data_IF_432498313547
#
_entry.id   IF_432498313547
#
_cell.length_a   1.000
_cell.length_b   1.000
_cell.length_c   1.000
_cell.angle_alpha   90.00
_cell.angle_beta   90.00
_cell.angle_gamma   90.00
#
_symmetry.space_group_name_H-M   'P 1'
#
loop_
_entity.id
_entity.type
_entity.pdbx_description
1 polymer ?
#
# COMPACT_ATOMS: atom_id res chain seq x y z
N UNK A 1 24.51 25.35 24.07
CA UNK A 1 24.77 23.90 24.17
C UNK A 1 26.19 23.42 23.46
N UNK A 2 26.44 23.55 22.40
CA UNK A 2 27.93 22.81 21.71
C UNK A 2 29.08 23.82 22.58
N UNK A 3 29.33 24.89 22.75
CA UNK A 3 30.20 25.47 23.52
C UNK A 3 30.07 24.31 25.08
N UNK A 4 29.28 24.44 25.92
CA UNK A 4 28.69 23.98 27.12
C UNK A 4 29.50 22.09 27.22
N UNK A 5 29.00 21.71 26.28
CA UNK A 5 29.34 20.07 25.83
C UNK A 5 30.97 20.40 25.70
N UNK A 6 31.68 21.33 24.62
CA UNK A 6 32.94 21.40 24.45
C UNK A 6 33.55 21.62 25.88
N UNK A 7 33.36 22.42 26.44
CA UNK A 7 33.65 22.92 27.69
C UNK A 7 33.98 21.50 28.90
N UNK A 8 33.16 21.06 29.14
CA UNK A 8 32.97 19.80 30.41
C UNK A 8 34.05 18.83 29.24
N UNK A 9 33.90 18.44 28.03
CA UNK A 9 34.43 17.58 27.53
C UNK A 9 36.48 17.99 27.81
N UNK A 10 36.51 19.15 27.34
CA UNK A 10 37.89 19.05 28.24
C UNK A 10 38.10 19.14 29.41
N UNK A 11 37.49 19.39 30.21
CA UNK A 11 37.17 19.64 31.52
C UNK A 11 37.29 18.34 32.57
N UNK A 12 36.67 17.33 31.42
CA UNK A 12 36.96 15.84 32.14
C UNK A 12 38.15 15.22 31.10
N UNK A 13 38.70 15.97 30.44
CA UNK A 13 39.94 15.61 29.32
C UNK A 13 40.90 15.69 30.73
N UNK A 14 41.42 17.23 30.77
CA UNK A 14 42.35 17.81 31.70
C UNK A 14 42.18 16.84 33.02
N UNK A 15 40.85 16.29 33.57
CA UNK A 15 40.83 15.20 34.75
C UNK A 15 41.73 14.16 34.59
N UNK A 16 41.49 13.76 33.90
CA UNK A 16 41.69 12.30 33.05
C UNK A 16 43.77 12.25 32.83
N UNK A 17 43.98 13.82 32.52
CA UNK A 17 45.15 13.80 32.35
C UNK A 17 45.74 13.94 33.83
N UNK A 18 45.75 14.50 34.63
CA UNK A 18 46.07 14.85 35.79
C UNK A 18 46.44 16.32 36.00
N UNK A 19 45.73 17.08 35.09
CA UNK A 19 45.91 18.87 35.16
C UNK A 19 45.01 19.30 35.78
N UNK A 20 45.30 20.31 36.43
CA UNK A 20 44.01 20.96 37.53
C UNK A 20 43.22 21.39 36.61
N UNK A 21 41.76 21.58 36.39
CA UNK A 21 40.68 21.95 35.24
C UNK A 21 40.34 23.28 35.56
N UNK A 22 41.50 23.72 34.89
CA UNK A 22 40.81 25.52 35.05
C UNK A 22 39.15 25.76 33.54
N UNK A 23 38.51 26.34 34.22
CA UNK A 23 37.27 26.84 33.37
C UNK A 23 37.66 27.74 32.23
N UNK A 24 37.95 28.68 32.53
CA UNK A 24 38.31 30.09 31.27
C UNK A 24 39.55 29.54 30.28
N UNK A 25 40.90 28.72 30.10
CA UNK A 25 41.17 27.99 29.04
C UNK A 25 40.38 27.00 28.62
N UNK A 26 39.17 26.51 29.08
CA UNK A 26 38.82 25.45 28.49
C UNK A 26 37.45 26.33 27.79
N UNK A 27 36.68 27.34 27.86
CA UNK A 27 35.81 28.22 27.27
C UNK A 27 36.40 28.50 26.11
N UNK A 28 38.06 29.08 26.32
CA UNK A 28 39.13 29.95 25.53
C UNK A 28 39.11 28.36 24.03
N UNK A 29 39.34 27.74 23.96
CA UNK A 29 39.69 26.55 23.50
C UNK A 29 38.38 25.98 23.03
N UNK A 30 37.16 25.28 24.12
CA UNK A 30 36.38 25.18 22.62
C UNK A 30 35.89 26.33 22.02
N UNK A 31 35.90 28.18 22.03
CA UNK A 31 35.35 28.60 21.30
C UNK A 31 35.96 28.61 20.16
N UNK A 32 37.60 28.83 20.05
CA UNK A 32 38.51 28.14 18.81
C UNK A 32 38.10 27.01 18.21
N UNK A 33 37.73 26.19 18.25
CA UNK A 33 37.38 24.78 17.87
C UNK A 33 35.88 24.88 17.72
N UNK A 34 34.92 26.14 17.69
CA UNK A 34 33.34 25.99 17.71
C UNK A 34 32.93 25.78 16.04
N UNK A 35 34.01 26.86 15.15
CA UNK A 35 33.46 26.21 13.66
C UNK A 35 34.30 24.75 13.01
N UNK A 36 34.79 23.77 13.64
CA UNK A 36 34.99 22.39 13.42
C UNK A 36 34.33 21.76 14.02
N UNK A 37 33.55 22.00 15.17
CA UNK A 37 32.93 20.94 16.41
C UNK A 37 31.16 21.59 15.00
N UNK A 38 30.83 22.59 15.06
CA UNK A 38 29.60 22.86 14.13
C UNK A 38 29.53 22.24 12.89
N UNK A 39 30.98 22.15 12.61
CA UNK A 39 31.35 21.51 10.60
C UNK A 39 30.77 19.99 10.71
N UNK A 40 31.19 19.29 12.11
CA UNK A 40 30.83 17.77 11.90
C UNK A 40 30.00 17.70 12.83
N UNK A 41 29.15 18.12 13.54
CA UNK A 41 27.98 18.49 13.61
C UNK A 41 26.73 18.33 12.69
N UNK A 42 27.13 19.58 12.06
CA UNK A 42 25.89 19.44 10.89
C UNK A 42 26.40 18.60 9.90
N UNK A 43 27.58 18.19 9.33
CA UNK A 43 28.05 17.26 8.25
C UNK A 43 27.49 15.33 8.74
N UNK A 44 27.30 15.12 10.29
CA UNK A 44 26.69 14.35 10.85
C UNK A 44 25.05 14.44 10.57
N UNK A 45 24.77 15.35 11.25
CA UNK A 45 23.01 15.71 11.15
C UNK A 45 23.08 15.61 9.73
N UNK A 46 23.38 15.83 8.53
CA UNK A 46 23.00 16.02 6.79
C UNK A 46 23.14 14.45 6.56
N UNK A 47 24.18 13.85 6.94
CA UNK A 47 24.72 12.35 6.51
C UNK A 47 23.44 11.13 7.26
N UNK A 48 23.14 11.77 8.66
CA UNK A 48 22.31 11.01 9.17
C UNK A 48 21.15 11.13 8.77
N UNK A 49 20.28 12.51 8.15
CA UNK A 49 19.29 12.67 7.62
C UNK A 49 19.25 12.05 6.15
N UNK A 50 20.00 12.39 5.43
CA UNK A 50 20.22 11.09 4.30
C UNK A 50 20.10 9.59 4.55
N UNK A 51 20.72 9.31 5.34
CA UNK A 51 20.51 8.24 5.69
C UNK A 51 19.27 7.75 6.07
N UNK A 52 18.43 8.08 6.75
CA UNK A 52 17.77 7.94 7.25
C UNK A 52 16.31 7.83 5.64
N UNK A 53 16.31 9.18 4.75
CA UNK A 53 15.78 9.04 3.40
C UNK A 53 15.82 7.90 2.28
N UNK A 54 17.49 7.55 2.52
CA UNK A 54 17.35 6.76 1.65
C UNK A 54 17.30 5.18 2.49
N UNK A 55 16.57 5.44 3.72
CA UNK A 55 15.67 4.40 4.32
C UNK A 55 14.20 4.06 4.19
N UNK A 56 13.86 5.05 4.05
CA UNK A 56 12.63 5.63 4.69
C UNK A 56 12.04 5.58 2.78
N UNK A 57 12.23 6.27 1.52
CA UNK A 57 12.05 5.77 0.44
C UNK A 57 11.44 4.81 0.03
N UNK A 58 12.73 4.41 0.12
CA UNK A 58 12.22 2.91 -0.20
C UNK A 58 11.79 1.49 0.22
N UNK A 59 11.60 1.75 1.81
CA UNK A 59 10.58 1.28 2.58
C UNK A 59 9.06 1.47 2.28
N UNK A 60 8.93 2.76 2.42
CA UNK A 60 7.39 3.59 1.84
C UNK A 60 7.19 2.57 0.24
N UNK A 61 7.72 2.77 -0.42
CA UNK A 61 8.07 1.90 -1.91
C UNK A 61 7.28 0.94 -1.81
N UNK A 62 8.32 -0.07 -0.76
CA UNK A 62 8.14 -1.71 -0.58
C UNK A 62 6.64 -2.14 -0.28
N UNK A 63 6.39 -1.25 1.17
CA UNK A 63 5.26 -1.30 2.05
C UNK A 63 4.18 -1.20 1.29
N UNK A 64 4.18 -0.05 0.15
CA UNK A 64 3.12 -0.35 -1.03
C UNK A 64 2.64 -1.17 -1.82
N UNK A 65 4.00 -1.54 -2.45
CA UNK A 65 4.28 -2.54 -3.37
C UNK A 65 3.31 -3.94 -2.88
N UNK A 66 3.92 -4.38 -1.10
CA UNK A 66 3.29 -6.09 -1.10
C UNK A 66 2.11 -5.47 -0.35
N UNK A 67 1.08 -4.66 -0.27
CA UNK A 67 0.04 -3.81 0.62
C UNK A 67 -0.84 -5.10 0.38
N UNK A 68 -1.09 -5.53 -1.07
CA UNK A 68 -1.77 -6.43 -1.62
C UNK A 68 -0.98 -7.53 -1.68
N UNK A 69 -0.14 -8.34 -1.17
CA UNK A 69 0.08 -9.48 -1.09
C UNK A 69 -0.20 -10.36 -0.20
N UNK A 70 -1.09 -10.10 1.15
CA UNK A 70 -2.34 -11.07 1.46
C UNK A 70 -3.17 -11.43 0.72
N UNK A 71 -4.41 -10.56 0.46
CA UNK A 71 -5.12 -10.77 -0.33
C UNK A 71 -5.14 -11.73 -1.56
N UNK A 72 -3.67 -11.20 -2.23
CA UNK A 72 -3.76 -12.06 -3.29
C UNK A 72 -2.88 -13.70 -3.12
N UNK A 73 -2.14 -13.71 -2.14
CA UNK A 73 -2.35 -15.11 -1.13
C UNK A 73 -3.32 -15.98 -1.03
N UNK A 74 -4.45 -15.35 -0.45
CA UNK A 74 -5.62 -15.79 -0.18
C UNK A 74 -6.57 -15.98 -1.10
N UNK A 75 -6.24 -15.16 -2.12
CA UNK A 75 -7.59 -15.30 -3.35
C UNK A 75 -7.03 -16.28 -4.76
N UNK A 76 -5.62 -16.16 -4.82
CA UNK A 76 -5.03 -16.81 -6.03
C UNK A 76 -4.28 -17.83 -5.56
N UNK A 77 -4.17 -18.18 -4.24
CA UNK A 77 -3.27 -19.35 -3.96
C UNK A 77 -1.86 -19.56 -3.83
N UNK A 78 -1.58 -18.32 -4.10
CA UNK A 78 -0.23 -18.22 -4.46
C UNK A 78 1.31 -18.30 -3.22
N UNK A 79 1.92 -18.49 -3.02
CA UNK A 79 2.71 -18.74 -1.79
C UNK A 79 4.01 -17.94 -1.88
N UNK A 80 4.30 -17.60 -0.64
CA UNK A 80 5.57 -16.47 -0.12
C UNK A 80 6.08 -15.99 -1.37
N UNK A 81 7.09 -16.02 -1.99
CA UNK A 81 8.40 -15.22 -2.94
C UNK A 81 7.33 -14.91 -4.30
N UNK A 82 6.56 -16.04 -4.65
CA UNK A 82 5.62 -15.67 -5.86
C UNK A 82 4.29 -15.04 -5.68
N UNK A 83 3.95 -14.70 -4.44
CA UNK A 83 2.67 -13.77 -4.17
C UNK A 83 2.98 -12.03 -3.78
N UNK A 84 4.50 -12.18 -3.53
CA UNK A 84 4.97 -10.86 -3.61
C UNK A 84 5.31 -10.13 -4.93
N UNK A 85 5.78 -11.39 -6.01
CA UNK A 85 6.07 -11.12 -7.04
C UNK A 85 4.72 -10.55 -7.83
N UNK A 86 3.77 -11.28 -7.45
CA UNK A 86 2.35 -10.78 -8.13
C UNK A 86 2.10 -9.23 -7.65
N UNK A 87 2.28 -9.53 -6.42
CA UNK A 87 1.57 -8.28 -5.60
C UNK A 87 1.80 -6.82 -6.32
N UNK A 88 3.54 -7.04 -6.44
CA UNK A 88 4.21 -6.00 -7.13
C UNK A 88 3.96 -5.60 -8.57
N UNK A 89 3.26 -6.85 -9.20
CA UNK A 89 2.68 -6.66 -10.75
C UNK A 89 1.53 -5.65 -10.43
N UNK A 90 0.36 -6.13 -9.98
CA UNK A 90 -0.53 -5.69 -9.88
C UNK A 90 -0.47 -3.91 -9.06
N UNK A 91 0.56 -3.66 -8.45
CA UNK A 91 0.50 -2.23 -8.25
C UNK A 91 1.50 -1.39 -8.96
N UNK A 92 2.28 -2.12 -9.68
CA UNK A 92 3.14 -1.54 -10.98
C UNK A 92 2.69 -0.69 -11.82
N UNK A 93 2.83 0.70 -11.72
CA UNK A 93 1.83 1.39 -13.21
C UNK A 93 0.84 2.25 -12.42
N UNK A 94 0.24 2.01 -11.06
CA UNK A 94 -0.92 3.24 -10.64
C UNK A 94 -0.02 2.65 -9.08
N UNK A 95 1.03 2.98 -8.68
CA UNK A 95 1.97 2.93 -7.82
C UNK A 95 0.90 4.39 -6.92
N UNK A 96 0.97 5.50 -7.41
CA UNK A 96 0.46 6.36 -6.21
C UNK A 96 -0.94 6.58 -6.41
N UNK A 97 -1.93 5.81 -6.88
CA UNK A 97 -3.25 5.41 -7.12
C UNK A 97 -3.45 4.33 -5.29
N UNK A 98 -2.68 3.50 -5.24
CA UNK A 98 -2.52 2.29 -4.57
C UNK A 98 -1.71 3.15 -2.88
N UNK A 99 -0.79 4.06 -3.43
CA UNK A 99 -0.32 4.95 -2.12
C UNK A 99 -1.68 5.65 -1.90
N UNK A 100 -2.30 6.53 -2.38
CA UNK A 100 -3.17 7.06 -1.80
C UNK A 100 -4.16 6.53 -1.59
N UNK A 101 -4.66 5.67 -1.88
CA UNK A 101 -5.62 4.14 -0.83
C UNK A 101 -5.10 4.03 0.02
N UNK A 102 -3.80 3.53 0.69
CA UNK A 102 -3.50 2.61 2.12
C UNK A 102 -3.22 4.51 2.73
N UNK A 103 -2.73 5.53 2.38
CA UNK A 103 -2.63 6.31 2.75
C UNK A 103 -3.74 6.82 3.54
N UNK A 104 -5.09 7.08 3.08
CA UNK A 104 -6.31 7.51 3.40
C UNK A 104 -6.44 6.70 3.87
N UNK A 105 -6.69 5.46 4.24
CA UNK A 105 -7.16 3.89 4.50
C UNK A 105 -6.51 4.01 6.21
N UNK A 106 -5.00 3.91 6.01
CA UNK A 106 -4.36 4.36 7.14
C UNK A 106 -4.49 5.26 8.06
N UNK A 107 -5.09 6.79 7.28
CA UNK A 107 -5.36 8.41 8.19
C UNK A 107 -6.55 7.78 8.80
N UNK A 108 -7.75 7.43 8.27
CA UNK A 108 -8.77 7.05 8.64
C UNK A 108 -8.46 6.47 10.15
N UNK A 109 -7.98 4.99 10.26
CA UNK A 109 -7.81 3.84 10.65
C UNK A 109 -7.24 4.84 12.38
N UNK A 110 -6.05 5.34 11.69
CA UNK A 110 -5.15 6.31 12.71
C UNK A 110 -6.33 7.52 13.64
N UNK A 111 -7.61 7.96 12.87
CA UNK A 111 -8.41 8.72 13.20
C UNK A 111 -9.24 8.31 14.57
N UNK A 112 -9.76 7.19 13.76
CA UNK A 112 -10.69 6.31 14.37
C UNK A 112 -9.76 5.33 15.91
N UNK A 113 -8.42 4.75 16.00
CA UNK A 113 -7.63 4.63 17.04
C UNK A 113 -7.34 5.63 17.77
N UNK A 114 -7.11 6.34 17.43
CA UNK A 114 -6.85 7.77 17.94
C UNK A 114 -7.86 8.78 18.82
N UNK A 115 -8.92 8.70 18.45
CA UNK A 115 -10.04 8.73 18.79
C UNK A 115 -10.59 8.10 19.97
N UNK A 116 -10.38 6.56 19.94
CA UNK A 116 -10.90 5.90 21.28
C UNK A 116 -9.94 5.59 21.84
N UNK A 117 -8.28 6.39 21.58
CA UNK A 117 -7.30 6.02 22.96
C UNK A 117 -7.92 7.35 23.70
N UNK A 118 -7.77 8.34 23.17
CA UNK A 118 -8.14 10.02 23.67
C UNK A 118 -8.94 9.85 24.39
N UNK A 119 -10.09 9.03 23.99
CA UNK A 119 -11.43 9.33 24.90
C UNK A 119 -10.80 8.36 26.46
N UNK A 120 -10.19 7.35 26.35
CA UNK A 120 -9.78 6.16 27.41
C UNK A 120 -8.48 7.24 27.93
N UNK A 121 -7.95 7.77 27.66
CA UNK A 121 -6.83 8.83 28.08
C UNK A 121 -7.21 10.18 29.08
N UNK A 122 -8.37 10.54 28.78
CA UNK A 122 -8.90 11.44 29.47
C UNK A 122 -10.17 11.03 30.55
N UNK A 123 -10.29 9.50 30.54
CA UNK A 123 -10.59 8.59 31.93
C UNK A 123 -9.71 8.61 33.08
N UNK A 124 -7.93 8.54 32.22
CA UNK A 124 -7.56 7.85 33.26
C UNK A 124 -7.29 9.41 34.03
N UNK A 125 -7.03 10.33 33.53
CA UNK A 125 -6.45 11.69 34.11
C UNK A 125 -8.02 12.60 35.40
N UNK A 126 -9.26 11.89 35.30
CA UNK A 126 -9.77 12.10 36.28
C UNK A 126 -9.84 11.34 37.25
N UNK A 127 -9.14 9.76 37.40
CA UNK A 127 -9.18 8.74 38.35
C UNK A 127 -7.95 8.97 39.27
N UNK A 128 -8.24 9.53 40.06
CA UNK A 128 -6.54 9.51 41.07
C UNK A 128 -6.68 8.75 41.95
N UNK A 129 -7.55 7.92 42.37
CA UNK A 129 -7.58 7.19 43.02
C UNK A 129 -6.49 5.75 43.04
N UNK A 130 -5.90 5.38 42.03
CA UNK A 130 -4.89 4.34 41.72
C UNK A 130 -3.75 4.61 40.49
N UNK A 131 -2.94 5.35 40.30
CA UNK A 131 -2.03 5.97 39.31
C UNK A 131 -1.49 5.01 38.23
N UNK A 132 -1.62 3.63 38.74
CA UNK A 132 -0.81 2.89 37.42
C UNK A 132 -1.34 1.54 37.45
N UNK A 133 -1.89 1.10 37.94
CA UNK A 133 -2.61 -0.46 37.33
C UNK A 133 -4.38 -0.05 36.54
N UNK A 134 -4.93 1.06 37.03
CA UNK A 134 -6.04 1.58 36.60
C UNK A 134 -5.92 1.92 35.22
N UNK A 135 -5.02 2.64 35.29
CA UNK A 135 -4.71 3.51 34.05
C UNK A 135 -4.15 2.58 32.73
N UNK A 136 -3.48 1.67 33.60
CA UNK A 136 -2.81 0.48 32.32
C UNK A 136 -3.69 0.18 31.48
N UNK A 137 -4.43 -0.49 32.64
CA UNK A 137 -5.92 -1.24 32.48
C UNK A 137 -6.39 -0.51 31.18
N UNK A 138 -7.36 0.83 31.53
CA UNK A 138 -8.08 1.68 30.70
C UNK A 138 -7.39 1.46 29.44
N UNK A 139 -5.95 2.16 29.11
CA UNK A 139 -5.03 2.20 28.13
C UNK A 139 -4.85 1.13 27.37
N UNK A 140 -4.80 -0.28 27.70
CA UNK A 140 -4.61 -1.53 27.53
C UNK A 140 -5.61 -1.94 26.65
N UNK A 141 -7.18 -1.59 27.41
CA UNK A 141 -8.64 -2.36 26.64
C UNK A 141 -9.31 -1.25 25.67
N UNK A 142 -8.72 -0.16 25.85
CA UNK A 142 -8.70 0.76 24.74
C UNK A 142 -8.22 0.90 23.60
N UNK A 143 -6.93 0.22 23.20
CA UNK A 143 -5.85 -0.47 22.53
C UNK A 143 -6.78 -1.56 21.80
N UNK A 144 -7.15 -2.19 22.82
CA UNK A 144 -7.73 -3.36 22.33
C UNK A 144 -8.69 -3.44 21.57
N UNK A 145 -9.51 -2.95 22.13
CA UNK A 145 -10.90 -2.02 21.93
C UNK A 145 -10.68 -0.92 20.08
N UNK A 146 -9.76 -0.26 20.01
CA UNK A 146 -9.78 0.19 19.05
C UNK A 146 -9.03 -0.61 17.89
N UNK A 147 -8.16 -1.94 18.31
CA UNK A 147 -7.63 -3.12 17.29
C UNK A 147 -8.47 -3.88 16.88
N UNK A 148 -10.16 -3.89 17.77
CA UNK A 148 -11.54 -4.74 17.28
C UNK A 148 -12.09 -4.04 15.52
N UNK A 149 -12.05 -2.76 15.81
CA UNK A 149 -12.62 -2.05 14.85
C UNK A 149 -11.30 -1.45 13.49
N UNK A 150 -10.34 -1.61 14.10
CA UNK A 150 -9.17 -1.22 13.37
C UNK A 150 -8.56 -1.93 11.66
N UNK A 151 -8.80 -3.30 12.87
CA UNK A 151 -8.49 -4.35 12.15
C UNK A 151 -9.24 -5.16 10.44
N UNK A 152 -11.10 -5.52 10.87
CA UNK A 152 -11.38 -5.50 9.58
C UNK A 152 -11.72 -4.32 8.82
N UNK A 153 -11.49 -3.14 9.53
CA UNK A 153 -11.32 -1.71 8.44
C UNK A 153 -10.51 -1.73 7.80
N UNK A 154 -8.88 -2.04 8.14
CA UNK A 154 -7.67 -2.33 7.32
C UNK A 154 -8.08 -3.68 6.14
N UNK A 155 -8.32 -4.52 6.67
CA UNK A 155 -8.96 -5.74 5.98
C UNK A 155 -9.69 -4.94 4.54
N UNK A 156 -10.71 -4.41 5.04
CA UNK A 156 -11.81 -3.76 3.75
C UNK A 156 -10.73 -2.90 2.60
N UNK A 157 -10.17 -1.69 3.30
CA UNK A 157 -9.76 -1.30 1.98
C UNK A 157 -8.56 -1.70 1.49
N UNK A 158 -7.91 -2.52 1.89
CA UNK A 158 -6.56 -3.43 1.55
C UNK A 158 -7.10 -4.41 0.06
N UNK A 159 -8.41 -5.34 0.58
CA UNK A 159 -9.12 -5.98 -0.17
C UNK A 159 -9.72 -5.24 -1.24
N UNK A 160 -10.55 -4.33 -0.98
CA UNK A 160 -10.98 -3.35 -2.42
C UNK A 160 -9.54 -2.93 -2.93
N UNK A 161 -8.92 -2.37 -2.86
CA UNK A 161 -7.78 -1.92 -3.20
C UNK A 161 -7.55 -3.22 -4.31
N UNK A 162 -6.80 -4.74 -4.02
CA UNK A 162 -6.74 -5.37 -4.66
C UNK A 162 -7.64 -5.82 -6.08
N UNK A 163 -9.07 -5.81 -5.31
CA UNK A 163 -10.00 -6.02 -6.65
C UNK A 163 -10.06 -4.92 -7.56
N UNK A 164 -9.85 -3.32 -6.96
CA UNK A 164 -9.95 -2.06 -8.05
C UNK A 164 -8.56 -2.52 -8.89
N UNK A 165 -7.50 -2.98 -8.41
CA UNK A 165 -6.17 -3.08 -9.24
C UNK A 165 -6.40 -4.36 -10.14
N UNK A 166 -7.19 -5.58 -9.76
CA UNK A 166 -7.29 -6.29 -10.68
C UNK A 166 -8.27 -6.14 -11.78
N UNK A 167 -9.10 -5.28 -11.53
CA UNK A 167 -10.55 -5.17 -12.29
C UNK A 167 -9.59 -3.70 -13.10
N UNK A 168 -9.37 -3.13 -12.79
CA UNK A 168 -8.21 -2.28 -13.88
C UNK A 168 -7.05 -2.68 -14.76
N UNK A 169 -6.82 -3.94 -14.26
CA UNK A 169 -5.20 -4.40 -14.81
C UNK A 169 -5.72 -5.51 -15.67
N UNK A 170 -6.70 -6.38 -15.14
CA UNK A 170 -7.08 -7.87 -15.86
C UNK A 170 -8.49 -8.10 -16.51
N UNK A 171 -9.11 -6.88 -16.29
CA UNK A 171 -10.48 -6.93 -16.58
C UNK A 171 -11.24 -7.94 -16.14
N UNK A 172 -11.11 -8.08 -14.78
CA UNK A 172 -11.78 -9.18 -13.81
C UNK A 172 -13.32 -8.73 -14.08
N UNK A 173 -13.80 -7.83 -14.04
CA UNK A 173 -15.08 -7.50 -14.26
C UNK A 173 -15.58 -8.11 -15.49
N UNK A 174 -14.70 -8.23 -16.88
CA UNK A 174 -15.39 -9.02 -18.07
C UNK A 174 -15.67 -10.19 -17.85
N UNK A 175 -14.64 -11.11 -16.41
CA UNK A 175 -14.02 -12.55 -16.71
C UNK A 175 -15.83 -13.06 -16.13
N UNK A 176 -16.09 -12.02 -14.51
CA UNK A 176 -17.11 -12.18 -14.12
C UNK A 176 -18.41 -11.79 -14.72
N UNK A 177 -18.56 -11.26 -15.67
CA UNK A 177 -19.63 -10.92 -16.70
C UNK A 177 -19.98 -12.21 -17.64
N UNK A 178 -18.85 -12.76 -18.40
CA UNK A 178 -18.48 -13.71 -19.31
C UNK A 178 -19.15 -15.10 -18.26
N UNK A 179 -18.56 -15.60 -16.99
CA UNK A 179 -18.72 -16.43 -16.08
C UNK A 179 -20.63 -16.48 -15.88
N UNK A 180 -21.14 -15.08 -15.84
CA UNK A 180 -22.61 -14.43 -15.44
C UNK A 180 -23.48 -15.05 -16.93
N UNK A 181 -22.96 -14.93 -17.79
CA UNK A 181 -23.76 -15.24 -19.28
C UNK A 181 -23.38 -17.19 -19.53
N UNK A 182 -22.91 -17.78 -18.26
CA UNK A 182 -22.81 -19.57 -18.81
C UNK A 182 -21.50 -19.26 -19.76
N UNK A 183 -20.54 -18.00 -20.26
CA UNK A 183 -19.40 -18.77 -21.14
C UNK A 183 -18.42 -18.88 -20.35
N UNK A 184 -18.40 -20.29 -20.66
CA UNK A 184 -17.08 -21.16 -20.00
C UNK A 184 -15.91 -20.66 -20.83
N UNK A 185 -14.79 -19.95 -20.17
CA UNK A 185 -14.05 -19.42 -21.00
C UNK A 185 -12.80 -20.93 -21.56
N UNK A 186 -13.31 -20.88 -22.72
CA UNK A 186 -12.93 -21.75 -23.50
C UNK A 186 -11.37 -22.32 -23.14
N UNK A 187 -11.25 -23.65 -22.83
CA UNK A 187 -10.24 -24.70 -22.21
C UNK A 187 -8.78 -24.73 -23.29
N UNK A 188 -8.94 -23.64 -24.36
CA UNK A 188 -7.37 -23.65 -25.05
C UNK A 188 -7.32 -22.19 -25.06
N UNK A 189 -7.31 -21.33 -24.71
CA UNK A 189 -7.31 -19.63 -25.90
C UNK A 189 -6.19 -19.05 -24.79
N UNK A 190 -5.16 -18.67 -24.91
CA UNK A 190 -4.27 -18.38 -24.27
C UNK A 190 -4.70 -17.06 -24.74
N UNK A 191 -4.41 -16.43 -23.33
CA UNK A 191 -4.48 -14.78 -22.16
C UNK A 191 -3.71 -14.14 -23.71
N UNK A 192 -3.65 -13.64 -24.60
CA UNK A 192 -2.58 -12.93 -25.25
C UNK A 192 -2.22 -12.80 -26.49
N UNK A 193 -3.72 -13.68 -27.28
CA UNK A 193 -4.13 -13.89 -28.68
C UNK A 193 -5.32 -12.82 -28.37
N UNK A 194 -5.36 -12.11 -29.08
CA UNK A 194 -6.55 -11.04 -29.47
C UNK A 194 -7.20 -12.06 -30.72
N UNK A 195 -8.10 -12.12 -30.20
CA UNK A 195 -8.77 -13.04 -31.67
C UNK A 195 -8.46 -12.29 -33.01
N UNK A 196 -8.19 -13.17 -33.77
CA UNK A 196 -7.42 -12.68 -35.12
C UNK A 196 -8.82 -11.43 -35.77
N UNK A 197 -8.46 -9.86 -35.66
CA UNK A 197 -9.94 -9.53 -36.16
C UNK A 197 -10.76 -9.94 -36.71
N UNK A 198 -11.50 -10.26 -36.60
CA UNK A 198 -13.25 -10.65 -37.23
C UNK A 198 -13.05 -9.70 -38.43
N UNK A 199 -12.74 -10.61 -39.41
CA UNK A 199 -13.08 -9.96 -40.61
C UNK A 199 -14.16 -9.24 -41.01
N UNK A 200 -14.33 -8.57 -40.73
CA UNK A 200 -15.60 -7.65 -40.62
C UNK A 200 -17.11 -8.23 -41.63
N UNK A 201 -16.24 -7.91 -42.72
CA UNK A 201 -16.86 -9.09 -43.82
C UNK A 201 -17.04 -9.91 -43.96
N UNK A 202 -16.75 -11.07 -43.47
CA UNK A 202 -16.93 -12.40 -42.92
C UNK A 202 -18.45 -13.06 -42.42
N UNK A 203 -18.48 -11.62 -40.95
CA UNK A 203 -19.90 -11.43 -40.70
C UNK A 203 -20.82 -11.17 -40.84
N UNK A 204 -20.58 -10.05 -41.45
CA UNK A 204 -21.28 -8.81 -42.38
C UNK A 204 -22.03 -10.60 -43.31
N UNK A 205 -21.44 -10.99 -44.36
CA UNK A 205 -21.77 -12.31 -45.35
C UNK A 205 -22.65 -12.96 -44.03
N UNK A 206 -22.17 -13.44 -43.01
CA UNK A 206 -22.57 -14.97 -42.86
C UNK A 206 -24.41 -14.12 -42.04
N UNK A 207 -24.08 -12.94 -41.45
CA UNK A 207 -25.32 -12.06 -41.19
C UNK A 207 -26.38 -11.97 -42.03
N UNK A 208 -25.96 -11.36 -42.94
CA UNK A 208 -26.87 -11.62 -44.53
C UNK A 208 -27.15 -12.59 -45.05
N UNK A 209 -26.39 -13.74 -44.66
CA UNK A 209 -27.03 -15.07 -45.41
C UNK A 209 -28.22 -15.78 -44.67
N UNK A 210 -28.27 -15.11 -43.32
CA UNK A 210 -28.93 -15.75 -42.48
C UNK A 210 -30.50 -14.59 -41.90
N UNK A 211 -30.56 -13.57 -42.73
CA UNK A 211 -31.53 -12.94 -42.83
C UNK A 211 -32.52 -12.43 -43.82
N UNK A 212 -33.61 -12.85 -43.67
CA UNK A 212 -34.55 -12.43 -44.79
C UNK A 212 -34.39 -10.70 -45.95
N UNK A 213 -34.19 -10.63 -47.29
CA UNK A 213 -34.25 -9.54 -47.31
C UNK A 213 -34.48 -8.37 -47.81
N UNK A 214 -36.22 -8.59 -46.88
CA UNK A 214 -37.02 -7.74 -46.62
C UNK A 214 -38.17 -8.40 -45.73
N UNK A 215 -38.98 -7.80 -44.84
CA UNK A 215 -39.93 -8.75 -43.84
C UNK A 215 -41.81 -7.80 -44.37
N UNK A 216 -42.65 -9.42 -45.38
CA UNK A 216 -42.57 -10.30 -44.14
C UNK A 216 -41.45 -11.14 -45.19
N UNK A 217 -41.20 -12.21 -44.92
CA UNK A 217 -39.70 -13.36 -46.06
C UNK A 217 -40.58 -13.65 -47.16
N UNK A 218 -39.73 -13.41 -48.67
CA UNK A 218 -41.28 -14.07 -49.61
C UNK A 218 -41.16 -15.61 -49.41
N UNK A 219 -42.80 -15.89 -49.86
CA UNK A 219 -43.29 -17.33 -49.54
C UNK A 219 -42.06 -18.51 -50.19
N UNK A 220 -41.81 -19.40 -49.24
CA UNK A 220 -40.52 -20.45 -49.32
C UNK A 220 -39.15 -20.25 -48.73
N UNK A 221 -38.98 -19.39 -48.23
CA UNK A 221 -37.40 -18.77 -47.72
C UNK A 221 -37.13 -19.55 -46.63
N UNK A 222 -35.72 -20.00 -46.52
CA UNK A 222 -35.21 -20.23 -45.01
C UNK A 222 -33.68 -20.06 -44.80
N UNK A 223 -33.76 -19.64 -44.11
CA UNK A 223 -31.99 -19.51 -43.72
C UNK A 223 -31.00 -20.26 -44.38
N UNK A 224 -30.00 -20.32 -44.38
CA UNK A 224 -28.73 -20.57 -44.67
C UNK A 224 -28.71 -22.31 -44.55
N UNK A 225 -28.58 -22.00 -42.82
CA UNK A 225 -28.27 -22.77 -41.94
C UNK A 225 -29.75 -24.18 -41.98
N UNK A 226 -31.00 -24.20 -42.11
CA UNK A 226 -31.88 -24.95 -42.23
C UNK A 226 -31.67 -25.27 -43.78
N UNK A 227 -31.51 -24.85 -44.35
CA UNK A 227 -30.43 -25.55 -45.83
C UNK A 227 -29.49 -26.71 -46.02
N UNK A 228 -28.81 -26.63 -45.12
CA UNK A 228 -27.52 -27.27 -45.66
C UNK A 228 -27.74 -28.24 -44.42
N UNK A 229 -28.81 -28.53 -43.03
CA UNK A 229 -29.12 -29.36 -42.78
C UNK A 229 -30.22 -30.10 -43.17
N UNK A 230 -30.66 -30.23 -44.44
CA UNK A 230 -31.44 -31.17 -45.18
C UNK A 230 -30.76 -32.00 -46.32
N UNK A 231 -29.53 -31.96 -46.34
CA UNK A 231 -29.28 -32.83 -47.47
C UNK A 231 -27.75 -34.12 -46.41
#
# INVERSE_FOLDING_TARGET
>A
ATVATGACFKAIADGYLGERAEWRPALRFAARRLHSILWITVLGGLLSILGLLLLVIPGVYLYIAFSVAVPVLLTEGLRGRRALGRSRRLVKGRWWGAFGVVALGTILVGIVSGALAGLAGAFTTFDTSNPTLGSFLVNTGATVLASLVATPLTAAFVTVLYFDLRVRKEAFDLQLLAEQIGVEPGSGQRIGQTPAPLREGRLEDELDEEQPPFWPPPPGWKPRSQRDAGE
#
